data_IF_211484203633
#
_entry.id   IF_211484203633
#
_cell.length_a   1.000
_cell.length_b   1.000
_cell.length_c   1.000
_cell.angle_alpha   90.00
_cell.angle_beta   90.00
_cell.angle_gamma   90.00
#
_symmetry.space_group_name_H-M   'P 1'
#
loop_
_entity.id
_entity.type
_entity.pdbx_description
1 polymer ?
#
# COMPACT_ATOMS: atom_id res chain seq x y z
N UNK A 1 -1.67 7.39 1.38
CA UNK A 1 -2.93 5.72 1.19
C UNK A 1 -2.98 4.81 1.48
N UNK A 2 -4.36 4.56 1.78
CA UNK A 2 -4.36 3.42 2.46
C UNK A 2 -5.61 2.01 1.82
N UNK A 3 -5.34 0.95 2.25
CA UNK A 3 -5.62 -0.26 2.08
C UNK A 3 -6.55 -1.34 3.19
N UNK A 4 -7.84 -1.54 3.12
CA UNK A 4 -8.05 -2.40 4.06
C UNK A 4 -8.32 -3.55 3.41
N UNK A 5 -7.69 -4.91 3.82
CA UNK A 5 -8.06 -6.20 3.22
C UNK A 5 -9.22 -6.86 4.02
N UNK A 6 -10.08 -6.51 4.98
CA UNK A 6 -10.93 -6.81 5.59
C UNK A 6 -12.07 -6.37 4.72
N UNK A 7 -12.14 -4.86 4.36
CA UNK A 7 -13.05 -4.55 3.61
C UNK A 7 -13.11 -4.45 2.27
N UNK A 8 -12.06 -4.36 1.65
CA UNK A 8 -11.78 -4.37 0.22
C UNK A 8 -11.08 -4.84 -0.47
N UNK A 9 -11.41 -6.21 -1.11
CA UNK A 9 -10.62 -7.01 -2.06
C UNK A 9 -9.61 -6.54 -2.98
N UNK A 10 -8.32 -6.94 -3.01
CA UNK A 10 -7.28 -6.55 -4.19
C UNK A 10 -7.01 -7.61 -5.41
N UNK A 11 -7.89 -7.92 -5.61
CA UNK A 11 -7.92 -9.20 -6.95
C UNK A 11 -6.40 -9.54 -7.88
N UNK A 12 -6.66 -8.34 -7.97
CA UNK A 12 -5.12 -7.97 -9.12
C UNK A 12 -4.04 -7.66 -8.17
N UNK A 13 -3.66 -7.76 -6.98
CA UNK A 13 -2.49 -7.52 -6.54
C UNK A 13 -1.17 -8.30 -6.43
N UNK A 14 -1.38 -9.51 -7.21
CA UNK A 14 -0.89 -10.68 -7.62
C UNK A 14 -0.33 -9.93 -8.61
N UNK A 15 -0.98 -9.83 -9.68
CA UNK A 15 -0.72 -9.45 -11.12
C UNK A 15 0.47 -7.94 -11.55
N UNK A 16 0.12 -7.15 -10.26
CA UNK A 16 0.56 -5.95 -10.42
C UNK A 16 2.09 -6.46 -9.51
N UNK A 17 2.35 -7.21 -8.24
CA UNK A 17 3.57 -7.14 -7.99
C UNK A 17 4.41 -7.86 -8.89
N UNK A 18 3.57 -8.92 -10.08
CA UNK A 18 4.52 -9.56 -11.24
C UNK A 18 5.08 -8.38 -11.97
N UNK A 19 4.03 -7.53 -12.37
CA UNK A 19 4.31 -6.11 -13.37
C UNK A 19 5.30 -5.86 -13.18
N UNK A 20 5.35 -5.32 -11.70
CA UNK A 20 6.24 -4.63 -11.16
C UNK A 20 7.56 -5.01 -11.27
N UNK A 21 7.81 -6.13 -10.76
CA UNK A 21 9.07 -7.27 -11.10
C UNK A 21 9.78 -7.53 -12.44
N UNK A 22 8.66 -7.34 -13.76
CA UNK A 22 9.04 -7.31 -15.05
C UNK A 22 9.38 -6.05 -15.76
N UNK A 23 8.27 -5.30 -15.76
CA UNK A 23 8.11 -4.05 -16.01
C UNK A 23 8.67 -2.44 -15.37
N UNK A 24 9.26 -3.10 -14.31
CA UNK A 24 9.53 -1.94 -13.51
C UNK A 24 8.33 -1.16 -12.92
N UNK A 25 6.86 -0.79 -13.04
CA UNK A 25 5.57 -0.47 -12.42
C UNK A 25 4.49 -0.38 -13.02
N UNK A 26 3.30 -0.57 -12.15
CA UNK A 26 2.12 -0.36 -12.77
C UNK A 26 1.03 0.93 -12.18
N UNK A 27 0.46 1.29 -13.46
CA UNK A 27 -0.12 2.43 -12.98
C UNK A 27 -1.97 2.50 -12.75
N UNK A 28 -2.05 2.43 -11.13
CA UNK A 28 -3.66 2.40 -10.93
C UNK A 28 -4.17 4.27 -10.38
N UNK A 29 -5.50 4.13 -10.54
CA UNK A 29 -6.01 5.08 -9.41
C UNK A 29 -6.26 4.70 -8.10
N UNK A 30 -5.63 5.33 -7.49
CA UNK A 30 -5.60 5.47 -5.98
C UNK A 30 -6.82 6.50 -4.99
N UNK A 31 -7.49 6.24 -3.54
CA UNK A 31 -8.03 7.53 -3.46
C UNK A 31 -6.97 8.21 -2.28
N UNK A 32 -7.38 9.34 -2.30
CA UNK A 32 -6.48 10.03 -1.67
C UNK A 32 -7.26 10.49 -0.58
N UNK A 33 -8.12 9.73 0.10
CA UNK A 33 -9.31 10.51 0.91
C UNK A 33 -9.62 11.65 0.84
N UNK A 34 -9.46 12.84 1.64
CA UNK A 34 -9.73 14.27 1.79
C UNK A 34 -9.20 15.28 1.10
N UNK A 35 -7.28 14.56 0.51
CA UNK A 35 -6.64 15.30 0.30
C UNK A 35 -7.30 16.02 -1.27
N UNK A 36 -6.91 17.68 -1.29
CA UNK A 36 -7.34 18.00 -2.40
C UNK A 36 -5.40 18.82 -3.07
N UNK A 37 -4.98 18.92 -2.41
CA UNK A 37 -3.34 19.55 -2.63
C UNK A 37 -2.26 18.26 -2.86
N UNK A 38 -3.01 17.62 -3.86
CA UNK A 38 -1.31 16.47 -4.11
C UNK A 38 -0.96 16.67 -5.63
N UNK A 39 -0.03 17.40 -5.55
CA UNK A 39 0.70 17.76 -6.84
C UNK A 39 1.26 16.59 -7.43
N UNK A 40 1.39 16.65 -8.62
CA UNK A 40 1.97 15.77 -9.62
C UNK A 40 3.06 15.43 -9.18
N UNK A 41 4.08 14.38 -9.26
CA UNK A 41 5.35 13.98 -8.82
C UNK A 41 5.70 13.52 -7.20
N UNK A 42 4.43 13.79 -6.72
CA UNK A 42 4.44 13.61 -5.26
C UNK A 42 4.78 12.27 -4.40
N UNK A 43 5.49 11.38 -3.71
CA UNK A 43 5.95 10.48 -3.03
C UNK A 43 5.08 10.22 -2.49
N UNK A 44 4.13 9.01 -2.65
CA UNK A 44 3.61 8.39 -1.81
C UNK A 44 3.35 6.92 -1.31
N UNK A 45 3.25 6.63 0.01
CA UNK A 45 3.08 5.68 0.53
C UNK A 45 1.97 4.66 0.97
N UNK A 46 1.80 3.57 0.44
CA UNK A 46 0.37 2.78 0.80
C UNK A 46 0.45 2.03 1.35
N UNK A 47 -0.07 2.35 3.05
CA UNK A 47 -0.67 1.69 4.12
C UNK A 47 -1.69 0.66 3.83
N UNK A 48 -1.01 -0.93 4.35
CA UNK A 48 -2.14 -1.83 4.67
C UNK A 48 -2.48 -1.81 6.26
N UNK A 49 -3.77 -1.83 6.35
CA UNK A 49 -4.86 -1.20 7.70
C UNK A 49 -4.83 -2.93 7.90
N UNK A 50 -5.32 -2.37 9.37
CA UNK A 50 -5.98 -4.26 9.90
C UNK A 50 -5.26 -4.46 11.23
N UNK A 51 -5.33 -5.05 11.73
CA UNK A 51 -4.90 -5.44 13.07
C UNK A 51 -3.61 -6.68 13.02
N UNK A 52 -3.43 -7.31 11.74
CA UNK A 52 -2.21 -8.59 11.79
C UNK A 52 -1.59 -7.70 10.18
N UNK A 53 -0.20 -7.94 10.58
CA UNK A 53 0.76 -7.14 9.34
C UNK A 53 0.44 -6.13 8.83
N UNK A 54 0.08 -4.74 9.41
CA UNK A 54 -0.63 -3.75 9.28
C UNK A 54 1.41 -3.19 8.90
N UNK A 55 1.32 -2.36 7.80
CA UNK A 55 2.13 -1.37 7.30
C UNK A 55 2.46 -1.02 5.82
N UNK A 56 3.64 -0.34 5.53
CA UNK A 56 3.75 -0.08 4.62
C UNK A 56 3.93 -1.30 3.67
N UNK A 57 3.52 -1.28 2.41
CA UNK A 57 3.06 -1.97 1.08
C UNK A 57 3.22 -1.69 -0.20
N UNK A 58 3.52 -0.41 -0.34
CA UNK A 58 3.83 0.13 -1.61
C UNK A 58 4.58 1.95 -1.40
N UNK A 59 4.89 1.81 -2.44
CA UNK A 59 5.79 3.01 -2.72
C UNK A 59 5.71 3.58 -4.39
N UNK A 60 4.93 4.93 -4.53
CA UNK A 60 4.55 5.18 -6.00
C UNK A 60 5.03 6.83 -5.96
N UNK A 61 4.37 7.06 -7.09
CA UNK A 61 4.35 8.53 -7.55
C UNK A 61 3.36 9.20 -8.27
N UNK A 62 2.38 10.46 -7.95
CA UNK A 62 1.26 10.88 -8.28
C UNK A 62 1.45 10.99 -9.67
N UNK A 63 0.87 10.76 -11.04
CA UNK A 63 0.55 11.15 -11.73
C UNK A 63 -0.35 12.17 -12.38
N UNK A 64 -1.00 11.91 -11.43
CA UNK A 64 -2.28 13.19 -11.88
C UNK A 64 -2.11 13.99 -10.33
N UNK A 65 -3.17 15.44 -10.44
CA UNK A 65 -3.98 16.05 -9.23
C UNK A 65 -4.93 15.19 -8.64
N UNK A 66 -5.30 15.39 -7.72
CA UNK A 66 -6.83 15.19 -7.01
C UNK A 66 -8.07 15.49 -7.82
N UNK A 67 -8.89 13.74 -8.57
CA UNK A 67 -9.90 14.14 -9.00
C UNK A 67 -11.02 13.76 -8.68
N UNK A 68 -12.46 14.31 -8.34
CA UNK A 68 -13.74 13.46 -7.54
C UNK A 68 -14.54 12.36 -9.09
N UNK A 69 -14.12 11.36 -8.74
CA UNK A 69 -14.78 9.80 -9.25
C UNK A 69 -15.65 9.61 -8.45
N UNK A 70 -16.59 9.18 -8.81
CA UNK A 70 -17.32 8.11 -8.60
C UNK A 70 -16.90 7.27 -7.18
N UNK A 71 -17.53 6.78 -6.21
CA UNK A 71 -16.91 5.80 -5.34
C UNK A 71 -16.84 4.48 -5.90
N UNK A 72 -15.56 3.17 -5.33
CA UNK A 72 -15.03 2.56 -5.93
C UNK A 72 -16.00 1.57 -5.40
N UNK A 73 -17.13 1.67 -4.29
CA UNK A 73 -18.05 0.27 -4.65
C UNK A 73 -18.86 1.41 -5.01
N UNK A 74 -20.01 0.29 -5.68
CA UNK A 74 -20.88 0.20 -6.68
C UNK A 74 -22.20 0.86 -5.90
N UNK A 75 -22.47 0.49 -5.04
CA UNK A 75 -23.60 0.76 -4.07
C UNK A 75 -23.57 2.13 -3.61
N UNK A 76 -22.23 2.43 -3.23
CA UNK A 76 -22.34 4.12 -2.73
C UNK A 76 -22.27 4.89 -3.76
N UNK A 77 -21.54 4.39 -5.43
CA UNK A 77 -21.45 5.40 -6.31
C UNK A 77 -22.88 5.21 -6.71
N UNK A 78 -24.16 4.40 -6.94
CA UNK A 78 -24.85 4.32 -7.23
C UNK A 78 -26.36 6.07 -6.51
N UNK A 79 -25.78 5.75 -4.43
CA UNK A 79 -26.52 7.16 -4.43
C UNK A 79 -25.31 8.20 -4.73
N UNK A 80 -24.44 8.52 -5.46
CA UNK A 80 -23.97 9.60 -6.09
C UNK A 80 -22.64 9.73 -5.27
N UNK A 81 -22.04 8.59 -4.28
CA UNK A 81 -20.92 8.90 -3.43
C UNK A 81 -19.61 9.17 -3.92
N UNK A 82 -18.65 10.25 -3.82
CA UNK A 82 -17.67 10.12 -4.68
C UNK A 82 -16.73 10.43 -4.06
N UNK A 83 -14.96 9.82 -4.35
CA UNK A 83 -13.75 9.96 -3.90
C UNK A 83 -13.18 10.85 -4.12
N UNK A 84 -12.11 11.42 -3.72
CA UNK A 84 -11.25 12.15 -4.33
C UNK A 84 -9.90 11.43 -5.13
N UNK A 85 -9.33 11.09 -6.09
CA UNK A 85 -8.65 10.01 -6.73
C UNK A 85 -7.55 10.61 -7.38
N UNK A 86 -6.55 9.81 -7.63
CA UNK A 86 -5.36 10.20 -8.46
C UNK A 86 -4.60 9.17 -9.03
N UNK A 87 -4.32 9.53 -10.19
CA UNK A 87 -3.42 7.68 -10.76
C UNK A 87 -1.70 7.91 -10.15
N UNK A 88 -1.62 6.93 -10.25
CA UNK A 88 -0.58 6.63 -9.07
C UNK A 88 0.17 5.45 -10.06
N UNK A 89 1.31 5.83 -10.06
CA UNK A 89 2.66 4.47 -10.48
C UNK A 89 3.11 3.85 -9.08
N UNK A 90 3.17 3.12 -9.06
CA UNK A 90 3.36 1.91 -7.87
C UNK A 90 4.87 1.43 -8.30
N UNK A 91 5.83 1.62 -8.07
CA UNK A 91 7.46 1.30 -8.23
C UNK A 91 7.98 0.19 -7.52
N UNK A 92 7.09 -0.01 -6.05
CA UNK A 92 6.72 -1.11 -5.21
C UNK A 92 5.32 -1.59 -4.42
N UNK A 93 5.07 -2.90 -4.59
CA UNK A 93 4.19 -3.55 -4.22
C UNK A 93 4.90 -4.70 -3.58
N UNK A 94 3.75 -5.30 -2.40
CA UNK A 94 3.86 -6.43 -1.43
C UNK A 94 2.91 -7.03 -0.86
N UNK A 95 2.79 -7.61 -0.44
CA UNK A 95 1.55 -8.61 0.46
C UNK A 95 1.77 -8.73 1.51
N UNK A 96 2.91 -8.50 2.08
CA UNK A 96 3.51 -8.09 3.52
C UNK A 96 4.35 -6.81 3.61
N UNK A 97 3.82 -6.07 4.68
CA UNK A 97 4.27 -4.67 5.28
C UNK A 97 6.25 -5.44 5.18
N UNK A 98 6.69 -4.09 3.91
CA UNK A 98 8.34 -3.77 3.94
C UNK A 98 8.86 -3.06 5.10
N UNK A 99 7.74 -2.11 5.55
CA UNK A 99 8.00 -1.48 7.20
C UNK A 99 6.83 -1.57 7.89
N UNK A 100 6.96 -2.85 8.54
CA UNK A 100 5.75 -3.33 9.67
C UNK A 100 5.48 -2.06 10.37
N UNK A 101 4.49 -1.55 10.85
CA UNK A 101 3.94 -0.64 12.03
C UNK A 101 4.13 -1.01 13.06
N UNK A 102 3.70 -2.32 13.59
CA UNK A 102 3.81 -2.96 14.88
C UNK A 102 5.22 -3.44 14.62
N UNK A 103 6.29 -3.44 14.88
CA UNK A 103 7.26 -3.74 15.77
C UNK A 103 7.43 -4.59 16.47
N UNK A 104 7.17 -5.99 17.03
CA UNK A 104 7.18 -6.28 18.31
C UNK A 104 8.49 -5.99 18.89
N UNK A 105 8.66 -5.60 20.47
CA UNK A 105 9.78 -5.47 20.88
C UNK A 105 10.73 -6.02 21.35
N UNK A 106 10.53 -7.30 20.91
CA UNK A 106 11.27 -8.56 21.42
C UNK A 106 12.20 -9.43 20.37
N UNK A 107 12.06 -8.78 18.74
CA UNK A 107 12.52 -9.02 17.60
C UNK A 107 13.66 -8.78 16.91
N UNK A 108 14.87 -8.13 18.26
CA UNK A 108 16.15 -8.26 17.75
C UNK A 108 17.07 -8.78 18.94
N UNK A 109 17.01 -10.16 18.72
CA UNK A 109 17.69 -11.13 19.55
C UNK A 109 18.74 -11.68 18.06
N UNK A 110 19.44 -10.90 17.80
CA UNK A 110 20.24 -11.61 16.99
C UNK A 110 21.45 -12.62 18.01
N UNK A 111 20.82 -13.71 17.92
CA UNK A 111 21.61 -15.54 18.57
C UNK A 111 22.90 -15.17 17.42
N UNK A 112 24.32 -14.70 17.82
CA UNK A 112 25.36 -15.16 17.55
C UNK A 112 25.41 -16.04 19.17
N UNK A 113 25.12 -17.04 18.96
CA UNK A 113 25.85 -18.43 19.50
C UNK A 113 27.21 -18.80 19.03
N UNK A 114 27.85 -17.97 19.85
CA UNK A 114 29.23 -18.99 19.82
C UNK A 114 29.12 -20.23 20.02
N UNK A 115 29.77 -21.02 19.65
CA UNK A 115 30.09 -22.76 20.01
C UNK A 115 31.09 -22.68 20.74
N UNK A 116 30.45 -22.95 22.17
CA UNK A 116 31.38 -23.08 22.98
C UNK A 116 31.01 -24.39 23.88
N UNK A 117 32.20 -25.53 23.34
CA UNK A 117 32.36 -26.65 23.60
C UNK A 117 32.61 -26.79 24.87
N UNK A 118 31.85 -27.74 25.86
CA UNK A 118 32.52 -27.99 27.42
C UNK A 118 33.10 -29.61 27.50
N UNK A 119 34.57 -29.40 27.49
CA UNK A 119 34.91 -30.66 28.48
C UNK A 119 34.88 -30.76 30.07
#
# INVERSE_FOLDING_TARGET
MAWNPSRWSWNSLNDQIQQIQTKGSVEEPWTCGNRKDLPIGSRVFLFKQGTKQRGIIGVGVTLSEPKKNPHYNSDLAAEGKAVNQVNVRWNLLAKEPIIPYDVPMCLFVITTRHLGIWF
#
